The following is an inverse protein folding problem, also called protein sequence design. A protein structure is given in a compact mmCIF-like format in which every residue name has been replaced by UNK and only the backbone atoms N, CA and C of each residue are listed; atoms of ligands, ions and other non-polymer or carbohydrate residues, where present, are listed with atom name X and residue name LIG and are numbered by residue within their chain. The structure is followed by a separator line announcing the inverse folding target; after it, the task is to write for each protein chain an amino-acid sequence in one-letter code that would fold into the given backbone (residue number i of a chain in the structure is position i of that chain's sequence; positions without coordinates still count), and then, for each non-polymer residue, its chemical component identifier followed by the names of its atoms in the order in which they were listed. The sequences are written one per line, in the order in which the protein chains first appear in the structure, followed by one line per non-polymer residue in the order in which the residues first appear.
data_IF_691418815269
#
_entry.id   IF_691418815269
#
_cell.length_a   1.000
_cell.length_b   1.000
_cell.length_c   1.000
_cell.angle_alpha   90.00
_cell.angle_beta   90.00
_cell.angle_gamma   90.00
#
_symmetry.space_group_name_H-M   'P 1'
#
loop_
_entity.id
_entity.type
_entity.pdbx_description
1 polymer ?
#
# COMPACT_ATOMS: atom_id res chain seq x y z
N UNK A 1 -13.64 -14.98 -25.04
CA UNK A 1 -14.03 -14.75 -23.66
C UNK A 1 -12.67 -14.97 -23.57
N UNK A 2 -11.69 -14.29 -22.23
CA UNK A 2 -10.57 -13.99 -21.37
C UNK A 2 -10.57 -13.90 -20.35
N UNK A 3 -9.32 -14.31 -19.47
CA UNK A 3 -9.29 -14.98 -18.58
C UNK A 3 -8.88 -13.69 -17.51
N UNK A 4 -9.16 -13.46 -16.32
CA UNK A 4 -8.59 -12.66 -15.48
C UNK A 4 -8.19 -13.23 -14.02
N UNK A 5 -7.15 -13.55 -14.09
CA UNK A 5 -6.59 -14.02 -12.28
C UNK A 5 -6.35 -13.13 -11.42
N UNK A 6 -6.94 -12.93 -10.27
CA UNK A 6 -6.82 -11.99 -9.10
C UNK A 6 -6.50 -13.39 -7.84
N UNK A 7 -5.10 -12.96 -7.53
CA UNK A 7 -4.42 -13.43 -6.66
C UNK A 7 -4.04 -15.51 -7.21
N UNK A 8 -4.94 -16.65 -6.49
CA UNK A 8 -5.30 -17.87 -7.00
C UNK A 8 -6.03 -18.08 -7.76
N UNK A 9 -7.35 -17.28 -7.93
CA UNK A 9 -8.66 -17.44 -8.23
C UNK A 9 -8.00 -17.01 -10.17
N UNK A 10 -8.94 -17.97 -11.07
CA UNK A 10 -9.26 -17.59 -12.60
C UNK A 10 -10.74 -17.05 -12.87
N UNK A 11 -11.17 -16.72 -13.91
CA UNK A 11 -12.08 -15.96 -13.62
C UNK A 11 -12.25 -15.97 -14.97
N UNK A 12 -13.57 -16.61 -15.78
CA UNK A 12 -13.64 -16.20 -17.45
C UNK A 12 -14.45 -14.97 -17.39
N UNK A 13 -13.99 -13.90 -18.07
CA UNK A 13 -14.54 -12.56 -18.69
C UNK A 13 -14.82 -12.86 -19.86
N UNK A 14 -16.47 -12.33 -19.66
CA UNK A 14 -17.38 -12.54 -21.05
C UNK A 14 -17.12 -11.18 -22.10
N UNK A 15 -16.91 -11.64 -23.62
CA UNK A 15 -16.74 -10.34 -24.61
C UNK A 15 -17.26 -9.24 -24.20
N UNK A 16 -18.60 -9.24 -23.86
CA UNK A 16 -19.43 -7.58 -23.27
C UNK A 16 -19.08 -7.44 -21.62
N UNK A 17 -18.53 -8.06 -20.53
CA UNK A 17 -18.13 -7.99 -19.99
C UNK A 17 -17.15 -7.19 -19.48
N UNK A 18 -17.04 -6.00 -18.20
CA UNK A 18 -15.92 -5.86 -18.11
C UNK A 18 -15.20 -6.41 -16.59
N UNK A 19 -14.07 -6.25 -16.84
CA UNK A 19 -13.47 -6.83 -15.60
C UNK A 19 -14.17 -6.26 -14.16
N UNK A 20 -14.81 -5.31 -13.93
CA UNK A 20 -15.31 -5.17 -12.60
C UNK A 20 -16.41 -6.08 -12.29
N UNK A 21 -17.50 -6.09 -13.67
CA UNK A 21 -18.68 -7.35 -13.82
C UNK A 21 -18.29 -8.28 -13.42
N UNK A 22 -17.30 -8.84 -14.22
CA UNK A 22 -16.78 -10.53 -14.16
C UNK A 22 -16.54 -10.74 -12.37
N UNK A 23 -16.01 -9.90 -11.67
CA UNK A 23 -15.75 -9.82 -10.36
C UNK A 23 -16.43 -9.78 -9.40
N UNK A 24 -17.66 -9.26 -9.61
CA UNK A 24 -18.68 -9.24 -8.83
C UNK A 24 -19.26 -10.30 -9.16
N UNK A 25 -19.52 -10.73 -10.45
CA UNK A 25 -20.45 -11.51 -10.31
C UNK A 25 -20.21 -13.07 -10.05
N UNK A 26 -18.75 -13.13 -9.77
CA UNK A 26 -17.80 -14.37 -8.90
C UNK A 26 -17.91 -13.71 -7.49
N UNK A 27 -18.36 -13.12 -7.23
CA UNK A 27 -18.53 -12.87 -6.04
C UNK A 27 -17.56 -11.99 -5.66
N UNK A 28 -16.43 -12.08 -6.19
CA UNK A 28 -15.23 -11.07 -5.41
C UNK A 28 -16.17 -9.33 -4.46
N UNK A 29 -15.62 -8.96 -3.47
CA UNK A 29 -15.59 -7.85 -3.11
C UNK A 29 -14.59 -6.64 -3.12
N UNK A 30 -15.09 -5.92 -4.45
CA UNK A 30 -14.40 -5.32 -5.08
C UNK A 30 -15.02 -3.66 -4.71
N UNK A 31 -14.21 -2.78 -4.13
CA UNK A 31 -14.65 -0.98 -3.69
C UNK A 31 -15.19 -1.06 -5.38
N UNK A 32 -16.24 0.18 -4.99
CA UNK A 32 -16.68 0.73 -6.34
C UNK A 32 -17.71 1.18 -6.39
N UNK A 33 -18.18 2.31 -7.06
CA UNK A 33 -19.37 3.64 -6.39
C UNK A 33 -19.86 4.29 -7.55
N UNK A 34 -18.92 4.77 -8.97
CA UNK A 34 -20.05 5.10 -9.68
C UNK A 34 -19.89 4.00 -11.01
N UNK A 35 -19.14 3.38 -11.40
CA UNK A 35 -19.03 2.48 -12.78
C UNK A 35 -18.93 3.25 -13.88
N UNK A 36 -18.73 4.06 -13.86
CA UNK A 36 -18.54 5.12 -15.00
C UNK A 36 -16.89 5.61 -15.85
N UNK A 37 -15.85 5.11 -14.36
CA UNK A 37 -14.49 5.61 -14.78
C UNK A 37 -13.98 6.95 -14.28
N UNK A 38 -15.13 7.74 -13.19
CA UNK A 38 -15.15 8.90 -12.32
C UNK A 38 -14.19 8.68 -10.89
N UNK A 39 -14.79 7.95 -10.28
CA UNK A 39 -14.48 8.17 -8.87
C UNK A 39 -13.40 7.07 -8.51
N UNK A 40 -12.79 6.60 -9.36
CA UNK A 40 -11.50 5.57 -8.88
C UNK A 40 -11.46 4.70 -7.92
N UNK A 41 -12.71 4.62 -7.31
CA UNK A 41 -13.02 3.68 -6.11
C UNK A 41 -12.36 2.22 -6.54
N UNK A 42 -12.66 1.98 -7.52
CA UNK A 42 -12.34 0.75 -8.18
C UNK A 42 -11.01 0.74 -8.71
N UNK A 43 -10.23 0.99 -8.47
CA UNK A 43 -8.77 0.93 -9.48
C UNK A 43 -7.97 -0.14 -8.82
N UNK A 44 -7.22 -1.00 -10.08
CA UNK A 44 -6.70 -1.71 -9.81
C UNK A 44 -5.42 -2.17 -10.61
N UNK A 45 -4.60 -3.22 -10.63
CA UNK A 45 -3.39 -2.86 -11.00
C UNK A 45 -3.31 -4.24 -11.98
N UNK A 46 -2.42 -4.17 -13.61
CA UNK A 46 -2.18 -5.40 -14.25
C UNK A 46 -1.06 -5.86 -14.37
N UNK A 47 -0.55 -7.11 -13.97
CA UNK A 47 0.80 -7.81 -13.27
C UNK A 47 1.34 -8.26 -14.74
N UNK A 48 1.03 -8.76 -15.94
CA UNK A 48 1.29 -9.70 -16.70
C UNK A 48 1.48 -8.42 -18.11
N UNK A 49 0.42 -7.96 -17.97
CA UNK A 49 0.52 -6.86 -19.38
C UNK A 49 -0.03 -5.37 -19.03
N UNK A 50 0.18 -4.92 -20.26
CA UNK A 50 -0.46 -3.26 -19.96
C UNK A 50 -1.87 -3.49 -20.33
N UNK A 51 -3.16 -2.79 -19.47
CA UNK A 51 -4.40 -2.61 -19.69
C UNK A 51 -4.53 -2.17 -20.85
N UNK A 52 -5.64 -1.78 -21.51
CA UNK A 52 -5.97 -0.80 -22.28
C UNK A 52 -5.89 0.15 -22.19
N UNK A 53 -6.03 1.07 -22.89
CA UNK A 53 -5.78 2.75 -22.84
C UNK A 53 -6.69 3.40 -22.34
N UNK A 54 -7.98 2.98 -22.79
CA UNK A 54 -9.53 3.53 -22.66
C UNK A 54 -9.99 3.10 -20.99
N UNK A 55 -9.34 1.74 -20.54
CA UNK A 55 -9.49 1.57 -19.42
C UNK A 55 -8.43 2.36 -18.05
N UNK A 56 -7.81 3.21 -18.94
CA UNK A 56 -6.60 4.19 -17.84
C UNK A 56 -7.03 5.84 -18.35
N UNK A 57 -8.04 6.23 -18.61
CA UNK A 57 -8.70 7.09 -18.44
C UNK A 57 -8.93 8.17 -17.49
N UNK A 58 -8.68 8.88 -17.44
CA UNK A 58 -8.79 9.75 -15.99
C UNK A 58 -7.93 9.52 -14.57
N UNK A 59 -6.91 8.38 -15.47
CA UNK A 59 -6.40 7.74 -14.13
C UNK A 59 -4.84 9.15 -14.46
N UNK A 60 -3.77 9.28 -13.72
CA UNK A 60 -2.75 10.00 -13.46
C UNK A 60 -1.98 9.48 -13.89
N UNK A 61 -1.10 10.17 -15.39
CA UNK A 61 0.51 9.41 -15.73
C UNK A 61 0.97 8.00 -15.27
N UNK A 62 1.45 9.03 -13.64
CA UNK A 62 2.49 8.04 -13.25
C UNK A 62 1.37 6.49 -12.99
N UNK A 63 0.58 6.21 -12.32
CA UNK A 63 -0.37 4.95 -11.98
C UNK A 63 -0.14 4.50 -13.83
N UNK A 64 -0.93 5.12 -14.84
CA UNK A 64 -0.50 4.64 -16.04
C UNK A 64 0.50 3.24 -16.31
N UNK A 65 1.58 4.61 -15.83
CA UNK A 65 3.11 3.96 -16.15
C UNK A 65 3.20 2.61 -15.40
N UNK A 66 2.72 2.62 -14.03
CA UNK A 66 2.61 1.46 -13.25
C UNK A 66 1.96 0.30 -13.75
N UNK A 67 0.51 0.62 -14.91
CA UNK A 67 -0.32 -0.48 -15.26
C UNK A 67 -1.11 -0.27 -14.47
N UNK A 68 -1.81 0.89 -13.51
CA UNK A 68 -2.84 0.85 -12.96
C UNK A 68 -4.12 1.31 -14.09
N UNK A 69 -5.43 0.43 -13.51
CA UNK A 69 -6.48 1.03 -14.81
C UNK A 69 -7.97 0.90 -13.65
N UNK A 70 -8.55 1.32 -14.55
CA UNK A 70 -10.22 1.00 -13.69
C UNK A 70 -10.59 -0.14 -14.54
N UNK A 71 -11.27 -1.17 -13.65
CA UNK A 71 -11.97 -2.36 -14.20
C UNK A 71 -13.53 -1.95 -14.33
N UNK A 72 -13.78 -1.35 -14.00
CA UNK A 72 -15.93 -1.03 -14.35
C UNK A 72 -15.85 -0.23 -15.87
N UNK A 73 -14.66 0.10 -16.17
CA UNK A 73 -14.47 0.89 -17.69
C UNK A 73 -13.72 -0.42 -18.81
N UNK A 74 -13.13 -1.47 -18.12
CA UNK A 74 -12.45 -1.85 -18.69
C UNK A 74 -12.90 -3.24 -19.36
N UNK A 75 -12.67 -3.51 -20.71
CA UNK A 75 -13.26 -4.72 -21.48
C UNK A 75 -11.84 -5.41 -21.92
N UNK A 76 -10.95 -6.42 -20.79
CA UNK A 76 -9.75 -6.88 -21.70
C UNK A 76 -10.14 -7.34 -23.07
N UNK A 77 -8.76 -7.65 -23.73
CA UNK A 77 -8.77 -8.00 -24.91
C UNK A 77 -7.61 -9.28 -25.15
N UNK A 78 -6.92 -9.64 -23.59
CA UNK A 78 -6.21 -10.36 -23.86
C UNK A 78 -6.56 -11.11 -22.15
N UNK A 79 -6.09 -12.15 -21.99
CA UNK A 79 -5.59 -12.71 -20.34
C UNK A 79 -5.24 -11.31 -19.27
N UNK A 80 -5.50 -11.05 -18.17
CA UNK A 80 -5.41 -10.36 -17.05
C UNK A 80 -4.40 -11.04 -16.15
N UNK A 81 -3.44 -10.42 -15.26
CA UNK A 81 -3.49 -11.34 -13.70
C UNK A 81 -3.63 -9.84 -13.46
N UNK A 82 -4.14 -9.79 -12.19
CA UNK A 82 -5.09 -8.09 -11.55
C UNK A 82 -4.68 -8.38 -9.92
N UNK A 83 -4.33 -7.23 -9.58
CA UNK A 83 -4.26 -7.15 -8.07
C UNK A 83 -4.80 -6.12 -7.23
N UNK A 84 -5.32 -5.35 -6.51
CA UNK A 84 -6.08 -4.55 -5.94
C UNK A 84 -4.46 -3.85 -5.86
N UNK A 85 -4.43 -2.27 -5.50
CA UNK A 85 -3.89 -1.70 -4.85
C UNK A 85 -3.46 -2.01 -3.27
N UNK A 86 -4.18 -1.80 -2.46
CA UNK A 86 -3.94 -2.39 -1.46
C UNK A 86 -3.81 -4.45 -1.56
N UNK A 87 -4.05 -5.00 -2.76
CA UNK A 87 -3.05 -6.47 -2.49
C UNK A 87 -1.78 -7.04 -2.64
N UNK A 88 -1.33 -5.43 -3.36
CA UNK A 88 0.35 -5.87 -3.50
C UNK A 88 0.77 -5.31 -2.32
N UNK A 89 0.25 -4.74 -0.98
CA UNK A 89 0.64 -4.91 0.46
C UNK A 89 1.32 -6.59 0.53
N UNK A 90 2.06 -7.12 -0.37
CA UNK A 90 3.05 -8.27 0.08
C UNK A 90 3.55 -7.93 1.57
N UNK A 91 2.69 -8.35 3.19
CA UNK A 91 2.60 -7.75 4.25
C UNK A 91 3.92 -8.50 5.21
N UNK A 92 5.00 -8.36 5.34
CA UNK A 92 5.83 -8.84 6.07
C UNK A 92 5.85 -9.08 7.59
N UNK A 93 5.87 -10.41 8.23
CA UNK A 93 5.98 -10.52 9.54
C UNK A 93 7.53 -9.93 10.18
N UNK A 94 7.58 -8.74 11.07
CA UNK A 94 8.76 -8.09 11.14
C UNK A 94 8.96 -8.07 12.98
N UNK A 95 10.24 -8.17 13.34
CA UNK A 95 10.62 -8.43 14.71
C UNK A 95 10.74 -7.12 15.53
N UNK A 96 10.79 -6.21 16.47
CA UNK A 96 10.80 -5.34 17.08
C UNK A 96 12.31 -5.67 17.32
N UNK A 97 13.78 -4.77 17.39
CA UNK A 97 14.87 -4.50 17.57
C UNK A 97 14.88 -3.65 18.83
N UNK A 98 14.52 -2.57 18.89
CA UNK A 98 14.67 -1.67 19.50
C UNK A 98 13.60 -0.64 19.87
N UNK A 99 13.01 -0.45 21.17
CA UNK A 99 12.08 0.74 21.62
C UNK A 99 12.83 1.57 22.23
N UNK A 100 13.13 2.86 21.95
CA UNK A 100 13.56 3.90 23.03
C UNK A 100 12.52 5.66 23.47
N UNK A 101 12.35 5.55 23.77
CA UNK A 101 11.37 7.24 24.29
C UNK A 101 12.78 7.77 24.29
N UNK A 102 11.98 9.14 23.19
CA UNK A 102 12.96 9.90 22.56
C UNK A 102 12.65 11.49 23.27
N UNK A 103 11.29 11.32 23.30
CA UNK A 103 10.43 12.81 24.46
C UNK A 103 9.67 11.87 25.40
N UNK A 104 9.07 13.17 25.69
CA UNK A 104 7.73 12.61 26.70
C UNK A 104 6.61 11.67 26.04
N UNK A 105 6.03 12.40 24.63
CA UNK A 105 5.17 12.09 23.93
C UNK A 105 5.60 11.08 22.80
N UNK A 106 6.98 11.29 22.42
CA UNK A 106 7.83 10.46 21.30
C UNK A 106 8.73 9.22 21.65
N UNK A 107 8.46 8.05 21.20
CA UNK A 107 9.26 7.38 21.07
C UNK A 107 10.04 6.50 19.58
N UNK A 108 11.23 6.31 19.71
CA UNK A 108 11.96 5.80 18.95
C UNK A 108 11.41 4.19 18.22
N UNK A 109 10.98 3.47 17.61
CA UNK A 109 10.88 2.59 17.17
C UNK A 109 11.60 1.76 15.87
N UNK A 110 12.40 0.64 16.20
CA UNK A 110 12.92 -0.36 15.64
C UNK A 110 12.71 -1.49 14.79
N UNK A 111 12.65 -1.90 13.61
CA UNK A 111 11.59 -2.88 12.86
C UNK A 111 12.92 -3.83 12.30
N UNK A 112 13.30 -5.44 11.98
CA UNK A 112 14.03 -5.71 10.99
C UNK A 112 13.03 -5.18 9.95
N UNK A 113 13.89 -5.73 8.94
CA UNK A 113 13.08 -6.16 7.63
C UNK A 113 14.11 -7.37 6.93
N UNK A 114 13.46 -7.71 5.48
CA UNK A 114 13.86 -8.85 4.86
C UNK A 114 15.12 -8.52 3.72
N UNK A 115 15.75 -8.95 3.48
CA UNK A 115 17.03 -8.58 2.13
C UNK A 115 16.11 -7.78 0.72
N UNK A 116 15.04 -8.28 0.58
CA UNK A 116 14.36 -7.33 -0.21
C UNK A 116 13.40 -6.48 -0.63
N UNK A 117 13.51 -6.15 1.04
CA UNK A 117 12.35 -4.70 0.99
C UNK A 117 13.16 -3.39 0.69
N UNK A 118 12.42 -2.92 -0.52
CA UNK A 118 13.09 -2.13 -1.09
C UNK A 118 12.37 -0.68 -0.48
N UNK A 119 12.60 0.69 -0.37
CA UNK A 119 12.22 1.84 -0.12
C UNK A 119 12.70 3.21 -0.40
N UNK A 120 12.75 3.96 -0.63
CA UNK A 120 13.41 5.42 -0.55
C UNK A 120 12.83 6.00 0.62
N UNK A 121 13.93 6.91 1.21
CA UNK A 121 13.54 7.80 2.02
C UNK A 121 12.09 8.98 1.72
N UNK A 122 11.29 9.10 2.65
CA UNK A 122 9.92 10.06 2.70
C UNK A 122 8.94 8.71 2.86
N UNK A 123 9.25 7.82 1.99
CA UNK A 123 8.39 6.46 2.03
C UNK A 123 7.69 6.56 3.60
N UNK A 124 6.69 5.77 3.13
CA UNK A 124 5.76 5.52 4.67
C UNK A 124 5.39 3.95 4.21
N UNK A 125 4.91 2.97 5.69
CA UNK A 125 4.46 1.50 5.36
C UNK A 125 3.40 1.72 6.14
N UNK A 126 2.36 0.83 6.67
CA UNK A 126 0.92 0.17 7.44
C UNK A 126 1.95 -0.70 8.33
N UNK A 127 1.98 -0.28 9.69
CA UNK A 127 2.12 -0.93 10.81
C UNK A 127 0.50 -1.39 10.65
N UNK A 128 0.96 -2.75 11.35
CA UNK A 128 -0.53 -3.71 12.15
C UNK A 128 0.04 -4.69 12.68
N UNK A 129 -1.17 -4.53 13.67
CA UNK A 129 -1.12 -5.12 15.22
C UNK A 129 -1.81 -6.70 14.98
N UNK A 130 -1.87 -7.23 15.78
CA UNK A 130 -2.45 -8.66 15.50
C UNK A 130 -4.07 -9.08 15.69
N UNK A 131 -4.54 -8.03 16.36
CA UNK A 131 -6.32 -7.47 16.18
C UNK A 131 -6.86 -7.27 14.96
N UNK A 132 -5.67 -6.45 14.07
CA UNK A 132 -5.85 -5.88 12.62
C UNK A 132 -5.76 -4.25 12.51
N UNK A 133 -5.64 -3.66 13.81
CA UNK A 133 -5.83 -2.44 13.74
C UNK A 133 -4.29 -1.76 12.99
N UNK A 134 -4.29 -0.94 12.09
CA UNK A 134 -3.58 -0.34 11.13
C UNK A 134 -3.50 0.73 11.35
N UNK A 135 -2.22 1.45 10.99
CA UNK A 135 -2.12 2.73 10.96
C UNK A 135 -0.91 3.07 10.00
N UNK A 136 -0.35 4.33 9.52
CA UNK A 136 0.64 4.27 8.54
C UNK A 136 1.63 5.57 9.24
N UNK A 137 2.96 4.70 9.27
CA UNK A 137 4.00 5.69 9.76
C UNK A 137 5.14 5.66 8.63
N UNK A 138 5.41 6.71 8.58
CA UNK A 138 6.82 7.29 7.83
C UNK A 138 8.04 6.64 7.99
N UNK A 139 8.78 5.97 7.32
CA UNK A 139 10.33 5.61 7.37
C UNK A 139 11.04 6.87 8.05
N UNK A 140 12.13 6.80 8.93
CA UNK A 140 12.64 7.84 9.62
C UNK A 140 14.13 7.66 9.13
N UNK A 141 14.49 6.47 8.68
CA UNK A 141 15.74 6.11 7.63
C UNK A 141 16.19 6.12 6.24
N UNK A 142 17.38 6.20 5.76
CA UNK A 142 17.46 5.78 4.32
C UNK A 142 17.87 4.42 4.11
N UNK A 143 17.47 3.35 3.59
CA UNK A 143 17.88 2.29 3.73
C UNK A 143 19.64 1.81 3.87
N UNK A 144 19.42 1.01 4.83
CA UNK A 144 20.95 0.67 5.70
C UNK A 144 21.16 -0.49 5.46
N UNK A 145 22.53 -0.90 5.44
CA UNK A 145 22.98 -2.18 5.48
C UNK A 145 22.92 -3.04 6.24
N UNK A 146 22.47 -2.88 7.85
CA UNK A 146 21.96 -3.68 8.95
C UNK A 146 20.09 -3.79 8.41
N UNK A 147 19.84 -3.50 7.75
CA UNK A 147 18.04 -3.81 7.44
C UNK A 147 17.73 -3.73 8.19
N UNK A 148 17.32 -2.42 8.76
CA UNK A 148 16.00 -1.95 9.59
C UNK A 148 15.06 -0.84 9.06
N UNK A 149 14.14 -0.65 9.90
CA UNK A 149 13.33 0.72 9.75
C UNK A 149 13.21 1.09 10.77
N UNK A 150 13.37 2.33 10.95
CA UNK A 150 13.05 3.38 12.07
C UNK A 150 12.06 4.15 11.94
N UNK A 151 11.07 4.11 13.17
CA UNK A 151 10.13 4.90 13.13
C UNK A 151 10.06 6.18 14.45
N UNK A 152 9.21 7.42 14.09
CA UNK A 152 9.21 8.12 15.41
C UNK A 152 7.70 8.19 15.58
N UNK A 153 7.01 7.73 16.84
CA UNK A 153 5.84 7.41 16.93
C UNK A 153 5.75 8.15 18.21
N UNK A 154 4.24 9.31 17.82
CA UNK A 154 4.07 10.25 18.52
C UNK A 154 2.59 9.44 19.39
N UNK A 155 2.74 9.36 21.10
CA UNK A 155 1.44 9.09 21.90
C UNK A 155 0.40 10.03 21.32
N UNK A 156 -0.53 9.54 21.37
CA UNK A 156 -1.53 10.16 20.72
C UNK A 156 -2.56 9.98 21.95
N UNK A 157 -3.35 11.32 22.85
CA UNK A 157 -4.35 10.82 23.57
C UNK A 157 -5.37 10.11 23.26
N UNK A 158 -5.86 9.03 23.43
CA UNK A 158 -7.17 8.00 23.16
C UNK A 158 -6.52 7.46 21.92
N UNK A 159 -5.55 7.29 21.26
CA UNK A 159 -4.67 6.75 20.37
C UNK A 159 -4.52 5.39 20.76
N UNK A 160 -5.40 4.49 20.25
CA UNK A 160 -5.64 2.86 20.24
C UNK A 160 -4.32 2.43 19.83
N UNK A 161 -3.43 2.62 18.80
CA UNK A 161 -2.21 2.36 18.29
C UNK A 161 -0.89 3.18 18.80
N UNK A 162 -0.99 4.08 18.92
CA UNK A 162 0.36 4.67 19.70
C UNK A 162 0.65 4.45 21.03
N UNK A 163 -0.57 4.39 21.40
CA UNK A 163 -0.65 3.85 22.90
C UNK A 163 0.00 2.69 23.46
N UNK A 164 -0.90 1.95 22.36
CA UNK A 164 -0.13 0.37 22.39
C UNK A 164 1.26 0.06 21.92
N UNK A 165 1.76 1.03 20.91
CA UNK A 165 3.01 0.90 20.55
C UNK A 165 3.93 1.37 22.47
N UNK A 166 3.78 2.20 22.75
CA UNK A 166 4.30 2.84 24.19
C UNK A 166 4.25 1.41 25.04
N UNK A 167 3.16 1.49 25.43
CA UNK A 167 2.45 0.44 26.80
C UNK A 167 3.09 -1.12 26.42
N UNK A 168 2.37 -1.24 25.65
CA UNK A 168 2.42 -2.96 25.53
C UNK A 168 3.72 -3.82 24.62
N UNK A 169 3.79 -3.00 23.18
CA UNK A 169 5.26 -3.37 22.19
C UNK A 169 6.52 -3.74 22.86
N UNK A 170 7.07 -4.92 22.82
CA UNK A 170 8.57 -4.56 23.56
C UNK A 170 9.32 -4.74 22.24
N UNK A 171 10.24 -5.05 22.68
CA UNK A 171 11.73 -5.47 21.63
C UNK A 171 11.31 -7.25 21.53
N UNK A 172 12.04 -7.82 20.99
CA UNK A 172 11.63 -9.31 20.50
C UNK A 172 10.00 -9.36 20.21
N UNK A 173 9.09 -8.98 20.34
CA UNK A 173 7.85 -9.20 19.50
C UNK A 173 7.74 -8.56 18.12
N UNK A 174 6.51 -8.87 17.26
CA UNK A 174 6.01 -9.06 16.23
C UNK A 174 5.14 -7.88 15.84
N UNK A 175 5.25 -7.52 14.48
CA UNK A 175 4.29 -6.55 13.95
C UNK A 175 4.41 -7.07 12.41
N UNK A 176 3.35 -6.36 11.59
CA UNK A 176 3.16 -6.62 10.14
C UNK A 176 2.90 -5.36 9.95
N UNK A 177 4.15 -5.48 8.70
CA UNK A 177 4.36 -4.24 7.74
C UNK A 177 3.68 -4.34 6.35
N UNK A 178 3.57 -3.24 5.60
CA UNK A 178 3.09 -3.14 4.40
C UNK A 178 4.33 -3.09 4.00
N UNK A 179 4.65 -3.17 2.15
CA UNK A 179 5.95 -2.63 1.42
C UNK A 179 5.79 -0.91 1.85
N UNK A 180 6.64 -0.68 1.32
CA UNK A 180 7.26 1.30 1.36
C UNK A 180 5.99 1.58 0.21
N UNK A 181 5.38 2.67 0.65
CA UNK A 181 4.42 3.03 -0.25
C UNK A 181 4.35 5.23 -0.01
N UNK A 182 4.50 5.53 -0.84
CA UNK A 182 4.11 7.18 -1.11
C UNK A 182 4.96 7.65 -1.86
N UNK A 183 4.51 8.34 -3.19
CA UNK A 183 5.47 8.61 -4.03
C UNK A 183 6.03 10.83 -3.69
N UNK A 184 7.33 10.57 -3.26
CA UNK A 184 7.96 11.46 -2.97
C UNK A 184 9.16 12.05 -3.75
N UNK A 185 8.68 12.17 -5.25
CA UNK A 185 9.88 13.00 -6.33
C UNK A 185 10.60 14.32 -5.56
N UNK A 186 11.80 14.04 -5.39
CA UNK A 186 12.73 15.04 -5.06
C UNK A 186 12.56 15.59 -6.83
N UNK A 187 11.93 16.51 -6.92
CA UNK A 187 11.95 17.68 -7.94
C UNK A 187 13.59 18.28 -7.40
N UNK A 188 14.58 18.14 -7.76
CA UNK A 188 15.77 19.45 -7.76
C UNK A 188 15.09 21.05 -8.62
N UNK A 189 15.31 21.54 -7.52
CA UNK A 189 15.19 23.12 -7.82
C UNK A 189 14.19 23.86 -7.60
N UNK A 190 13.19 23.69 -6.50
CA UNK A 190 12.19 24.35 -5.63
C UNK A 190 12.24 24.15 -4.06
N UNK A 191 12.95 25.35 -3.53
CA UNK A 191 12.82 25.30 -2.22
C UNK A 191 11.34 24.73 -1.49
N UNK A 192 11.68 23.94 -0.87
CA UNK A 192 10.27 23.24 0.22
C UNK A 192 10.60 23.51 1.35
N UNK A 193 9.72 24.47 1.96
CA UNK A 193 9.33 24.44 3.48
C UNK A 193 9.17 22.96 4.31
N UNK A 194 9.78 22.53 5.27
CA UNK A 194 9.66 20.95 5.69
C UNK A 194 8.22 21.86 6.71
N UNK A 195 7.79 21.47 6.36
CA UNK A 195 6.57 21.06 7.55
C UNK A 195 6.12 19.76 8.08
N UNK A 196 7.39 19.50 9.06
CA UNK A 196 7.26 18.05 9.47
C UNK A 196 5.88 18.37 10.89
N UNK A 197 4.74 18.17 10.21
CA UNK A 197 3.46 17.75 10.73
C UNK A 197 3.50 16.42 11.28
N UNK A 198 4.21 15.74 12.25
CA UNK A 198 3.99 14.34 12.66
C UNK A 198 2.48 14.35 13.07
N UNK A 199 1.91 14.13 12.21
CA UNK A 199 0.47 13.11 12.71
C UNK A 199 0.06 11.82 13.23
#
# INVERSE_FOLDING_TARGET
MVNITLGEDTLTCQTHETVLDTLLRNNRQIPHSCRQGVCQSCLMRSLNNPPPVSAQAGIKDTLQKQNYFLPCICHPEQDMTITLPNQEMASSTVRVIEKQRLATDIIRLLLTHEDDFNFSAGQFVNLKRADGLTRSYSIANTPHPDKFLEFHIRRLPDGQFSNWVYDDLNPGDTVTISKAQGSYLYLPGRGVIKSAGIL
#
